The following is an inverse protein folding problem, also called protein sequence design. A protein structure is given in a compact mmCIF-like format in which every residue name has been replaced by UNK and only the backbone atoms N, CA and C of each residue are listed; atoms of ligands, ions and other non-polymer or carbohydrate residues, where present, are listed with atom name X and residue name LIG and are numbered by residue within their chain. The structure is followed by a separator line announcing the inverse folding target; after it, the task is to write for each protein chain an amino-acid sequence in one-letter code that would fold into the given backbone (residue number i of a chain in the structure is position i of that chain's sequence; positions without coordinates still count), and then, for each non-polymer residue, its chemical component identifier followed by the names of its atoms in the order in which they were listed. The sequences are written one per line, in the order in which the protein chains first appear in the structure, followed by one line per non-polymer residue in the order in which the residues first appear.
data_IF_981080859222
#
_entry.id   IF_981080859222
#
_cell.length_a   1.000
_cell.length_b   1.000
_cell.length_c   1.000
_cell.angle_alpha   90.00
_cell.angle_beta   90.00
_cell.angle_gamma   90.00
#
_symmetry.space_group_name_H-M   'P 1'
#
loop_
_entity.id
_entity.type
_entity.pdbx_description
1 polymer ?
#
# COMPACT_ATOMS: atom_id res chain seq x y z
N UNK A 1 -13.76 -1.80 -51.43
CA UNK A 1 -14.18 -1.58 -49.94
C UNK A 1 -12.84 -1.86 -49.57
N UNK A 2 -12.84 -1.19 -47.87
CA UNK A 2 -12.08 -1.44 -47.24
C UNK A 2 -11.97 -2.04 -45.84
N UNK A 3 -11.32 -3.22 -45.18
CA UNK A 3 -11.90 -4.27 -44.13
C UNK A 3 -11.82 -2.92 -43.18
N UNK A 4 -12.59 -3.35 -42.09
CA UNK A 4 -12.18 -2.53 -40.56
C UNK A 4 -11.15 -3.50 -40.12
N UNK A 5 -10.28 -2.87 -39.32
CA UNK A 5 -9.20 -3.72 -38.39
C UNK A 5 -10.22 -4.52 -37.34
N UNK A 6 -10.62 -5.30 -37.20
CA UNK A 6 -10.79 -6.13 -36.23
C UNK A 6 -9.80 -6.63 -35.20
N UNK A 7 -9.72 -5.31 -34.45
CA UNK A 7 -8.30 -5.09 -33.59
C UNK A 7 -8.86 -5.88 -32.12
N UNK A 8 -8.28 -6.62 -31.68
CA UNK A 8 -8.98 -7.77 -30.70
C UNK A 8 -9.01 -7.19 -29.24
N UNK A 9 -9.79 -6.57 -29.04
CA UNK A 9 -10.58 -5.73 -27.59
C UNK A 9 -10.21 -7.04 -26.70
N UNK A 10 -9.04 -7.85 -25.75
CA UNK A 10 -8.58 -8.87 -25.32
C UNK A 10 -8.57 -8.86 -23.83
N UNK A 11 -8.38 -7.49 -23.50
CA UNK A 11 -8.01 -6.72 -22.17
C UNK A 11 -9.21 -6.52 -21.22
N UNK A 12 -10.32 -7.23 -20.74
CA UNK A 12 -11.17 -6.29 -19.54
C UNK A 12 -10.72 -6.71 -18.42
N UNK A 13 -11.32 -5.56 -17.87
CA UNK A 13 -11.41 -5.21 -15.99
C UNK A 13 -11.98 -7.04 -15.69
N UNK A 14 -11.93 -7.73 -15.00
CA UNK A 14 -12.50 -8.91 -14.46
C UNK A 14 -13.51 -8.21 -12.65
N UNK A 15 -13.19 -7.52 -12.41
CA UNK A 15 -13.28 -6.76 -10.50
C UNK A 15 -14.60 -6.37 -10.86
N UNK A 16 -15.21 -7.21 -9.43
CA UNK A 16 -16.88 -7.23 -9.28
C UNK A 16 -17.40 -5.63 -9.51
N UNK A 17 -18.32 -5.29 -10.22
CA UNK A 17 -18.72 -3.93 -10.40
C UNK A 17 -18.17 -2.98 -11.11
N UNK A 18 -16.63 -3.32 -11.60
CA UNK A 18 -16.20 -2.55 -12.56
C UNK A 18 -16.85 -2.56 -14.35
N UNK A 19 -17.31 -1.89 -14.27
CA UNK A 19 -17.82 -1.09 -15.96
C UNK A 19 -16.94 -0.84 -16.81
N UNK A 20 -16.06 -0.93 -17.02
CA UNK A 20 -14.63 -0.40 -17.69
C UNK A 20 -14.68 -0.91 -19.02
N UNK A 21 -14.79 -0.06 -20.32
CA UNK A 21 -14.68 -0.64 -21.54
C UNK A 21 -13.42 -1.35 -21.56
N UNK A 22 -13.63 -2.32 -22.25
CA UNK A 22 -12.20 -3.08 -22.74
C UNK A 22 -11.25 -2.72 -23.22
N UNK A 23 -9.76 -2.81 -23.11
CA UNK A 23 -8.73 -2.17 -23.67
C UNK A 23 -8.25 -3.15 -24.81
N UNK A 24 -7.56 -2.35 -25.59
CA UNK A 24 -6.76 -2.65 -26.78
C UNK A 24 -5.55 -3.17 -26.32
N UNK A 25 -5.05 -2.89 -25.19
CA UNK A 25 -3.74 -3.19 -24.67
C UNK A 25 -3.99 -3.54 -23.25
N UNK A 26 -3.15 -4.56 -22.68
CA UNK A 26 -2.52 -5.10 -21.70
C UNK A 26 -1.68 -4.08 -20.72
N UNK A 27 -1.25 -3.29 -21.16
CA UNK A 27 -0.55 -1.61 -20.59
C UNK A 27 -1.84 -1.05 -20.10
N UNK A 28 -3.04 -0.88 -20.91
CA UNK A 28 -3.94 -0.66 -20.72
C UNK A 28 -5.12 -0.91 -18.94
N UNK A 29 -5.06 -1.83 -19.37
CA UNK A 29 -5.61 -2.77 -17.94
C UNK A 29 -5.29 -2.89 -16.85
N UNK A 30 -3.87 -3.00 -16.66
CA UNK A 30 -2.64 -2.78 -15.94
C UNK A 30 -2.57 -1.65 -15.13
N UNK A 31 -2.80 -0.51 -15.97
CA UNK A 31 -2.50 0.64 -15.50
C UNK A 31 -4.66 1.18 -14.55
N UNK A 32 -5.41 0.77 -15.69
CA UNK A 32 -6.79 0.83 -14.88
C UNK A 32 -6.71 -0.06 -13.52
N UNK A 33 -6.75 -1.56 -13.57
CA UNK A 33 -6.23 -2.02 -12.33
C UNK A 33 -5.52 -1.55 -11.29
N UNK A 34 -4.42 -0.93 -11.54
CA UNK A 34 -4.06 -0.04 -10.46
C UNK A 34 -4.41 1.16 -9.83
N UNK A 35 -5.26 2.03 -10.80
CA UNK A 35 -5.23 3.16 -10.82
C UNK A 35 -6.94 3.16 -10.30
N UNK A 36 -7.68 2.25 -10.36
CA UNK A 36 -9.27 2.06 -10.00
C UNK A 36 -9.27 0.86 -9.29
N UNK A 37 -8.74 -0.14 -9.07
CA UNK A 37 -8.64 -1.51 -8.60
C UNK A 37 -7.41 -1.67 -7.23
N UNK A 38 -6.45 -0.47 -7.19
CA UNK A 38 -5.05 -0.52 -7.04
C UNK A 38 -5.07 -1.01 -4.79
N UNK A 39 -5.85 -1.90 -4.95
CA UNK A 39 -5.84 -2.13 -2.99
C UNK A 39 -4.81 -1.77 -2.56
N UNK A 40 -3.58 -1.59 -2.94
CA UNK A 40 -2.23 -1.79 -2.48
C UNK A 40 -2.39 -0.22 -2.17
N UNK A 41 -2.23 -0.30 -0.36
CA UNK A 41 -1.55 1.44 0.03
C UNK A 41 -1.54 2.00 -0.18
N UNK A 42 -1.23 3.27 -0.10
CA UNK A 42 -0.14 4.58 -0.21
C UNK A 42 0.49 4.24 0.87
N UNK A 43 2.03 3.47 0.89
CA UNK A 43 2.83 3.92 1.98
C UNK A 43 3.34 5.11 1.79
N UNK A 44 3.11 5.59 3.26
CA UNK A 44 4.87 6.62 3.65
C UNK A 44 5.75 6.24 4.38
N UNK A 45 6.70 6.61 3.57
CA UNK A 45 8.42 6.03 3.92
C UNK A 45 8.84 7.01 4.32
N UNK A 46 9.25 7.17 5.44
CA UNK A 46 10.11 8.19 6.91
C UNK A 46 11.52 8.12 5.95
N UNK A 47 11.93 9.30 5.43
CA UNK A 47 13.41 9.37 5.25
C UNK A 47 14.46 9.81 6.21
N UNK A 48 15.54 9.74 6.35
CA UNK A 48 16.39 10.40 7.32
C UNK A 48 16.48 12.06 6.69
N UNK A 49 15.35 12.27 5.70
CA UNK A 49 16.01 14.33 5.49
C UNK A 49 14.42 14.69 6.40
N UNK A 50 13.65 13.99 7.47
CA UNK A 50 12.56 13.67 8.03
C UNK A 50 11.34 14.18 6.95
N UNK A 51 11.59 13.70 5.98
CA UNK A 51 10.29 14.02 4.53
C UNK A 51 9.76 12.26 4.79
N UNK A 52 8.39 12.84 4.54
CA UNK A 52 7.12 11.23 4.19
C UNK A 52 7.02 11.17 2.57
N UNK A 53 7.93 10.29 1.97
CA UNK A 53 7.49 9.69 0.90
C UNK A 53 6.12 9.11 0.41
N UNK A 54 5.28 9.31 -0.16
CA UNK A 54 3.97 8.70 -0.66
C UNK A 54 4.30 7.61 -1.99
N UNK A 55 4.61 6.69 -1.56
CA UNK A 55 4.72 5.15 -2.51
C UNK A 55 4.07 4.27 -2.49
N UNK A 56 4.10 3.40 -3.15
CA UNK A 56 2.89 2.47 -3.27
C UNK A 56 3.97 1.03 -3.34
N UNK A 57 3.29 -0.21 -3.21
CA UNK A 57 4.18 -1.84 -2.67
C UNK A 57 4.73 -1.76 -4.10
N UNK A 58 4.97 -1.23 -5.21
CA UNK A 58 5.26 -1.40 -6.63
C UNK A 58 6.07 -0.69 -7.45
N UNK A 59 5.86 0.90 -6.76
CA UNK A 59 6.28 2.08 -7.31
C UNK A 59 7.16 2.55 -6.77
N UNK A 60 8.18 2.70 -6.68
CA UNK A 60 9.21 2.97 -6.41
C UNK A 60 9.81 4.19 -7.01
N UNK A 61 9.83 5.40 -7.92
CA UNK A 61 10.14 6.08 -8.59
C UNK A 61 9.95 7.60 -7.91
N UNK A 62 8.48 7.35 -6.95
CA UNK A 62 8.87 8.68 -5.75
C UNK A 62 9.96 8.97 -5.18
N UNK A 63 10.44 7.86 -4.15
CA UNK A 63 12.12 7.22 -3.65
C UNK A 63 13.02 7.53 -4.19
N UNK A 64 13.28 7.33 -5.26
CA UNK A 64 14.24 7.36 -6.40
C UNK A 64 14.97 8.41 -7.00
N UNK A 65 14.03 9.69 -6.72
CA UNK A 65 13.64 10.67 -7.25
C UNK A 65 13.86 11.73 -6.58
N UNK A 66 13.55 11.42 -5.12
CA UNK A 66 14.07 12.45 -3.75
C UNK A 66 15.59 11.59 -3.19
N UNK A 67 16.08 10.49 -3.93
CA UNK A 67 17.36 10.70 -3.69
C UNK A 67 18.84 10.94 -4.28
N UNK A 68 17.75 11.04 -5.78
CA UNK A 68 18.69 11.71 -6.48
C UNK A 68 18.68 13.35 -6.08
N UNK A 69 17.62 13.90 -5.76
CA UNK A 69 17.02 14.98 -5.86
C UNK A 69 17.88 15.62 -3.95
N UNK A 70 18.06 15.18 -3.27
CA UNK A 70 17.61 15.43 -1.41
C UNK A 70 19.28 15.24 -1.43
N UNK A 71 19.97 16.71 -1.20
CA UNK A 71 21.37 16.36 -0.63
C UNK A 71 21.57 15.00 0.71
N UNK A 72 20.97 15.50 1.65
CA UNK A 72 20.39 14.65 2.80
C UNK A 72 20.68 13.37 2.67
N UNK A 73 19.67 12.57 1.93
CA UNK A 73 19.45 11.09 1.88
C UNK A 73 20.18 11.24 0.85
N UNK A 74 20.69 11.75 -0.48
CA UNK A 74 22.10 11.52 -1.27
C UNK A 74 23.27 10.31 -1.07
N UNK A 75 23.52 11.25 -0.14
CA UNK A 75 24.92 11.06 1.04
C UNK A 75 24.62 9.39 1.81
N UNK A 76 23.45 9.22 1.87
CA UNK A 76 23.24 7.86 2.57
C UNK A 76 22.99 7.17 1.76
N UNK A 77 23.80 5.20 2.03
CA UNK A 77 23.16 4.17 1.18
C UNK A 77 22.18 3.39 1.85
N UNK A 78 20.35 3.98 1.11
CA UNK A 78 19.39 3.59 1.69
C UNK A 78 19.05 2.18 1.03
N UNK A 79 18.41 1.09 1.45
CA UNK A 79 17.74 0.03 0.72
C UNK A 79 16.32 0.27 0.67
N UNK A 80 15.67 1.14 -0.20
CA UNK A 80 14.12 1.11 -0.82
C UNK A 80 13.53 -0.30 -0.30
N UNK A 81 14.16 -1.30 -0.61
CA UNK A 81 13.57 -2.81 -0.48
C UNK A 81 12.55 -3.03 0.64
N UNK A 82 14.15 -2.99 1.44
CA UNK A 82 13.69 -3.00 3.28
C UNK A 82 12.89 -1.79 3.86
N UNK A 83 13.13 -0.48 3.26
CA UNK A 83 11.90 0.37 3.97
C UNK A 83 10.49 0.21 3.38
N UNK A 84 10.58 -0.11 2.09
CA UNK A 84 9.25 -0.57 1.73
C UNK A 84 8.29 -1.96 2.41
N UNK A 85 9.41 -2.65 2.99
CA UNK A 85 8.92 -3.74 3.50
C UNK A 85 8.52 -3.69 4.84
N UNK A 86 9.13 -3.05 5.49
CA UNK A 86 9.00 -2.59 6.73
C UNK A 86 7.71 -1.39 6.72
N UNK A 87 7.72 -0.84 6.23
CA UNK A 87 6.36 0.39 6.07
C UNK A 87 5.23 -0.09 5.65
N UNK A 88 5.24 -1.35 4.99
CA UNK A 88 4.13 -1.98 4.69
C UNK A 88 3.50 -3.02 5.64
N UNK A 89 4.58 -3.38 6.59
CA UNK A 89 4.55 -4.87 7.55
C UNK A 89 4.45 -3.65 8.53
N UNK A 90 4.52 -2.27 8.46
CA UNK A 90 3.85 -1.80 10.39
C UNK A 90 2.43 -1.64 10.11
N UNK A 91 2.31 -1.55 8.27
CA UNK A 91 0.69 -0.72 8.11
C UNK A 91 -0.67 -2.12 8.83
N UNK A 92 0.00 -3.47 8.87
CA UNK A 92 -0.95 -4.83 9.65
C UNK A 92 -0.77 -4.35 10.39
N UNK A 93 -0.15 -4.10 11.67
CA UNK A 93 0.12 -4.31 13.18
C UNK A 93 -0.60 -3.53 13.99
N UNK A 94 -1.34 -2.15 13.69
CA UNK A 94 -2.36 -1.50 14.32
C UNK A 94 -4.28 -1.91 14.42
N UNK A 95 -4.21 -3.41 13.80
CA UNK A 95 -5.29 -3.84 14.02
C UNK A 95 -5.49 -4.78 15.27
N UNK A 96 -5.24 -4.93 16.45
CA UNK A 96 -5.56 -5.80 17.35
C UNK A 96 -6.11 -4.54 18.97
N UNK A 97 -7.23 -4.58 18.90
CA UNK A 97 -8.02 -3.59 20.07
C UNK A 97 -8.24 -3.67 21.45
N UNK A 98 -8.18 -3.14 21.95
CA UNK A 98 -8.23 -3.09 23.67
C UNK A 98 -9.80 -3.26 23.57
N UNK A 99 -10.17 -4.48 24.39
CA UNK A 99 -11.02 -5.32 24.66
C UNK A 99 -10.49 -6.37 25.44
N UNK A 100 -10.85 -7.24 26.29
CA UNK A 100 -11.07 -6.72 27.78
C UNK A 100 -10.60 -7.47 28.98
N UNK A 101 -10.52 -6.91 30.01
CA UNK A 101 -10.36 -8.15 31.11
C UNK A 101 -9.60 -7.36 32.46
N UNK A 102 -10.27 -6.51 33.34
CA UNK A 102 -10.35 -5.73 34.51
C UNK A 102 -10.97 -6.62 35.56
N UNK A 103 -10.21 -7.63 35.99
CA UNK A 103 -10.52 -8.83 36.84
C UNK A 103 -9.87 -8.31 38.36
N UNK A 104 -10.82 -7.53 39.33
CA UNK A 104 -10.72 -7.05 40.62
C UNK A 104 -10.19 -8.06 41.54
N UNK A 105 -9.18 -8.07 42.52
CA UNK A 105 -8.58 -8.77 43.65
C UNK A 105 -9.98 -9.28 44.60
N UNK A 106 -10.73 -10.12 44.79
CA UNK A 106 -11.57 -10.47 45.87
C UNK A 106 -10.81 -11.45 46.46
N UNK A 107 -10.44 -10.70 47.80
CA UNK A 107 -9.48 -11.61 48.91
C UNK A 107 -10.85 -11.17 49.98
N UNK A 108 -11.02 -12.33 50.74
CA UNK A 108 -12.35 -12.70 51.23
C UNK A 108 -11.74 -12.20 52.95
N UNK A 109 -12.66 -10.84 53.66
CA UNK A 109 -12.89 -10.64 55.03
C UNK A 109 -14.09 -11.82 55.76
N UNK A 110 -13.51 -12.85 55.89
CA UNK A 110 -14.43 -13.63 57.44
C UNK A 110 -14.89 -12.64 58.70
N UNK A 111 -15.47 -12.26 59.38
CA UNK A 111 -15.86 -11.92 60.32
C UNK A 111 -16.87 -12.59 61.34
N UNK A 112 -16.97 -11.88 62.85
CA UNK A 112 -17.44 -12.71 63.71
C UNK A 112 -15.89 -13.53 64.54
N UNK A 113 -15.77 -13.30 66.26
CA UNK A 113 -17.22 -12.75 67.20
C UNK A 113 -16.85 -11.42 67.97
#
# INVERSE_FOLDING_TARGET
MSPKRSSGNKYVCKEPGCNSKPFARKDGLKRHIREVHGTAPAVYVPMPCKKQIKSRKNDKSNIERHLLTCIICKATELDIASMLNEAFSASVASGASDFVGGSLPEEATPGGF
#
